data_IF_906922273547
#
_entry.id   IF_906922273547
#
_cell.length_a   1.000
_cell.length_b   1.000
_cell.length_c   1.000
_cell.angle_alpha   90.00
_cell.angle_beta   90.00
_cell.angle_gamma   90.00
#
_symmetry.space_group_name_H-M   'P 1'
#
loop_
_entity.id
_entity.type
_entity.pdbx_description
1 polymer ?
#
# COMPACT_ATOMS: atom_id res chain seq x y z
N UNK A 1 22.00 31.94 31.14
CA UNK A 1 21.12 31.07 31.72
C UNK A 1 19.83 30.55 30.64
N UNK A 2 19.95 29.86 29.69
CA UNK A 2 19.49 29.71 28.73
C UNK A 2 18.23 28.41 29.08
N UNK A 3 17.15 29.06 29.31
CA UNK A 3 15.83 28.14 29.89
C UNK A 3 14.99 28.01 28.43
N UNK A 4 15.78 27.44 27.73
CA UNK A 4 14.75 27.01 26.60
C UNK A 4 13.71 25.69 27.27
N UNK A 5 12.61 26.73 26.96
CA UNK A 5 11.70 25.84 27.07
C UNK A 5 10.90 24.69 26.62
N UNK A 6 11.25 23.37 27.40
CA UNK A 6 10.66 22.10 27.91
C UNK A 6 9.82 22.17 27.06
N UNK A 7 8.36 23.01 27.30
CA UNK A 7 7.43 22.86 26.74
C UNK A 7 7.24 23.10 24.89
N UNK A 8 8.02 23.75 24.23
CA UNK A 8 7.94 23.79 22.77
C UNK A 8 8.35 22.22 22.34
N UNK A 9 9.60 21.88 22.77
CA UNK A 9 9.59 20.11 22.13
C UNK A 9 8.38 18.99 22.43
N UNK A 10 8.16 19.43 23.68
CA UNK A 10 6.71 18.42 24.33
C UNK A 10 5.86 18.95 23.00
N UNK A 11 5.16 19.76 22.35
CA UNK A 11 4.38 20.12 21.82
C UNK A 11 4.77 19.19 20.23
N UNK A 12 5.62 20.14 19.76
CA UNK A 12 6.26 19.38 18.57
C UNK A 12 6.57 17.63 18.70
N UNK A 13 6.64 17.10 19.60
CA UNK A 13 6.79 15.49 19.91
C UNK A 13 5.42 14.97 19.38
N UNK A 14 4.12 15.97 20.06
CA UNK A 14 3.06 15.23 20.16
C UNK A 14 2.24 15.47 18.72
N UNK A 15 2.63 16.48 17.72
CA UNK A 15 2.49 16.32 16.62
C UNK A 15 2.68 15.54 15.49
N UNK A 16 4.09 14.92 15.53
CA UNK A 16 5.27 14.21 15.02
C UNK A 16 4.38 12.62 14.96
N UNK A 17 3.76 12.12 16.26
CA UNK A 17 3.24 11.32 16.08
C UNK A 17 1.78 10.33 15.75
N UNK A 18 0.53 11.57 15.72
CA UNK A 18 -0.39 11.68 14.77
C UNK A 18 -0.56 11.36 13.23
N UNK A 19 0.51 11.65 12.76
CA UNK A 19 0.74 11.53 11.37
C UNK A 19 1.05 9.98 10.83
N UNK A 20 2.00 9.39 11.59
CA UNK A 20 1.56 8.01 11.55
C UNK A 20 0.75 6.90 11.67
N UNK A 21 0.01 7.29 12.09
CA UNK A 21 -1.21 5.98 12.86
C UNK A 21 -2.39 5.95 11.51
N UNK A 22 -2.71 6.87 10.59
CA UNK A 22 -3.99 7.10 9.80
C UNK A 22 -3.79 5.91 8.98
N UNK A 23 -1.90 6.07 8.44
CA UNK A 23 -1.57 5.28 7.40
C UNK A 23 -1.87 3.52 7.10
N UNK A 24 -2.31 3.06 8.28
CA UNK A 24 -2.70 1.40 8.83
C UNK A 24 -4.44 0.76 9.12
N UNK A 25 -5.01 2.46 8.60
CA UNK A 25 -6.26 1.85 9.05
C UNK A 25 -7.15 1.38 7.98
N UNK A 26 -7.38 0.37 7.52
CA UNK A 26 -8.53 -0.32 6.91
C UNK A 26 -7.74 -1.33 5.06
N UNK A 27 -6.80 -1.36 5.13
CA UNK A 27 -6.55 -1.99 3.67
C UNK A 27 -7.31 -3.42 3.76
N UNK A 28 -8.03 -3.77 2.66
CA UNK A 28 -8.34 -5.49 2.57
C UNK A 28 -9.73 -5.45 2.82
N UNK A 29 -10.51 -4.16 2.89
CA UNK A 29 -11.84 -4.90 3.14
C UNK A 29 -12.70 -4.46 2.63
N UNK A 30 -12.32 -4.86 0.99
CA UNK A 30 -13.61 -4.95 0.01
C UNK A 30 -13.84 -6.43 -0.24
N UNK A 31 -14.79 -6.50 -0.58
CA UNK A 31 -15.90 -8.34 -0.59
C UNK A 31 -15.58 -8.36 -2.03
N UNK A 32 -14.87 -9.27 -1.93
CA UNK A 32 -14.33 -9.69 -3.22
C UNK A 32 -15.40 -11.22 -4.23
N UNK A 33 -16.18 -11.40 -4.46
CA UNK A 33 -16.73 -12.82 -5.37
C UNK A 33 -15.43 -13.78 -5.44
N UNK A 34 -15.78 -14.75 -5.24
CA UNK A 34 -14.79 -16.20 -5.08
C UNK A 34 -15.24 -16.73 -6.80
N UNK A 35 -14.98 -15.92 -7.66
CA UNK A 35 -14.76 -16.24 -8.64
C UNK A 35 -13.40 -16.39 -9.56
N UNK A 36 -12.88 -17.75 -9.42
CA UNK A 36 -11.94 -17.55 -10.31
C UNK A 36 -11.49 -17.28 -11.45
N UNK A 37 -11.31 -15.73 -11.93
CA UNK A 37 -10.38 -15.45 -13.66
C UNK A 37 -9.32 -14.57 -13.34
N UNK A 38 -8.36 -15.45 -13.42
CA UNK A 38 -6.42 -15.14 -12.81
C UNK A 38 -6.43 -13.62 -13.62
N UNK A 39 -5.85 -12.77 -12.70
CA UNK A 39 -5.13 -11.27 -13.01
C UNK A 39 -3.86 -11.00 -13.21
N UNK A 40 -3.39 -10.87 -14.62
CA UNK A 40 -1.62 -10.79 -14.01
C UNK A 40 -1.49 -9.18 -13.32
N UNK A 41 -0.52 -9.17 -12.26
CA UNK A 41 0.15 -7.77 -11.73
C UNK A 41 1.53 -7.92 -12.08
N UNK A 42 2.25 -6.67 -12.34
CA UNK A 42 3.50 -6.56 -12.65
C UNK A 42 3.81 -5.42 -11.56
N UNK A 43 5.15 -5.33 -10.91
CA UNK A 43 5.69 -4.40 -9.64
C UNK A 43 7.02 -4.11 -10.00
N UNK A 44 7.80 -3.23 -9.96
CA UNK A 44 8.93 -2.68 -10.09
C UNK A 44 9.90 -2.92 -8.83
N UNK A 45 10.57 -4.10 -8.18
CA UNK A 45 11.33 -3.85 -6.60
C UNK A 45 12.38 -2.94 -6.67
N UNK A 46 12.79 -2.63 -5.61
CA UNK A 46 13.28 -1.26 -4.72
C UNK A 46 15.09 -1.72 -6.05
N UNK A 47 15.10 -3.21 -6.17
CA UNK A 47 16.14 -3.29 -7.28
C UNK A 47 15.94 -2.92 -8.71
N UNK A 48 14.98 -2.82 -9.41
CA UNK A 48 14.55 -2.32 -10.41
C UNK A 48 14.22 -3.67 -11.36
N UNK A 49 13.89 -4.60 -10.86
CA UNK A 49 13.56 -5.90 -11.61
C UNK A 49 12.01 -5.74 -11.55
N UNK A 50 11.76 -6.55 -12.44
CA UNK A 50 9.63 -6.72 -12.67
C UNK A 50 9.55 -7.84 -12.15
N UNK A 51 9.06 -7.91 -10.92
CA UNK A 51 8.22 -9.09 -10.10
C UNK A 51 6.89 -9.29 -10.71
N UNK A 52 6.48 -10.54 -10.85
CA UNK A 52 5.18 -10.64 -12.17
C UNK A 52 4.20 -11.61 -10.51
N UNK A 53 3.36 -11.16 -10.47
CA UNK A 53 2.03 -12.14 -9.51
C UNK A 53 0.98 -12.25 -10.31
N UNK A 54 0.15 -13.45 -10.17
CA UNK A 54 -1.48 -13.51 -10.42
C UNK A 54 -1.53 -13.50 -9.52
N UNK A 55 -2.85 -12.57 -9.23
CA UNK A 55 -4.38 -12.74 -8.54
C UNK A 55 -5.19 -13.66 -8.90
N UNK A 56 -6.08 -13.98 -7.94
CA UNK A 56 -7.33 -14.97 -7.88
C UNK A 56 -8.32 -14.60 -9.62
N UNK A 57 -8.65 -13.03 -8.76
CA UNK A 57 -9.69 -12.14 -9.97
C UNK A 57 -8.94 -10.79 -9.71
N UNK A 58 -9.36 -9.78 -10.97
CA UNK A 58 -9.36 -8.38 -10.75
C UNK A 58 -9.28 -8.09 -9.57
N UNK A 59 -10.59 -8.16 -8.28
CA UNK A 59 -10.97 -7.85 -7.29
C UNK A 59 -9.94 -8.08 -6.69
N UNK A 60 -9.29 -9.00 -6.46
CA UNK A 60 -7.92 -9.39 -5.38
C UNK A 60 -6.63 -8.64 -5.60
N UNK A 61 -6.70 -8.36 -7.32
CA UNK A 61 -5.88 -7.10 -7.75
C UNK A 61 -6.06 -5.69 -7.11
N UNK A 62 -7.62 -5.15 -7.40
CA UNK A 62 -7.85 -3.89 -6.85
C UNK A 62 -7.46 -3.51 -5.31
N UNK A 63 -7.84 -4.96 -4.54
CA UNK A 63 -7.72 -4.87 -3.04
C UNK A 63 -5.89 -4.79 -2.65
N UNK A 64 -5.21 -5.05 -3.86
CA UNK A 64 -3.85 -4.99 -3.31
C UNK A 64 -3.18 -3.68 -3.64
N UNK A 65 -4.37 -2.96 -4.86
CA UNK A 65 -3.59 -1.53 -5.14
C UNK A 65 -4.86 -0.59 -3.52
N UNK A 66 -5.82 -0.95 -3.13
CA UNK A 66 -6.32 -0.04 -1.43
C UNK A 66 -5.46 -0.23 -0.55
N UNK A 67 -4.29 -1.50 -0.71
CA UNK A 67 -3.10 -1.65 0.17
C UNK A 67 -1.74 -0.56 -0.20
N UNK A 68 -1.77 0.02 -1.07
CA UNK A 68 -0.52 0.78 -1.61
C UNK A 68 0.84 -0.21 -1.94
N UNK A 69 0.05 -1.69 -2.30
CA UNK A 69 1.50 -2.63 -2.86
C UNK A 69 2.28 -1.92 -4.09
N UNK A 70 1.69 -1.50 -4.56
CA UNK A 70 2.28 -0.87 -6.15
C UNK A 70 2.30 -2.14 -7.35
N UNK A 71 1.61 -2.66 -7.09
CA UNK A 71 0.70 -3.61 -8.02
C UNK A 71 0.65 -2.32 -9.53
N UNK A 72 0.76 -2.62 -10.67
CA UNK A 72 0.16 -2.17 -11.65
C UNK A 72 -0.53 -3.49 -12.95
N UNK A 73 -1.29 -3.51 -13.98
CA UNK A 73 -1.90 -4.50 -14.65
C UNK A 73 -0.32 -4.86 -15.57
N UNK A 74 0.18 -6.24 -15.83
CA UNK A 74 0.64 -6.84 -16.77
C UNK A 74 0.78 -6.21 -17.82
N UNK A 75 2.11 -5.60 -18.85
CA UNK A 75 2.13 -4.56 -19.87
C UNK A 75 2.22 -5.44 -20.72
N UNK A 76 2.41 -7.06 -20.62
CA UNK A 76 2.99 -7.99 -21.78
C UNK A 76 1.83 -9.14 -21.94
N UNK A 77 0.95 -9.55 -21.16
CA UNK A 77 0.14 -10.57 -21.26
C UNK A 77 -1.34 -10.31 -20.88
N UNK A 78 -1.94 -10.66 -21.85
CA UNK A 78 -3.23 -10.27 -22.20
C UNK A 78 -3.83 -12.03 -22.31
N UNK A 79 -3.77 -12.43 -20.88
CA UNK A 79 -4.53 -13.91 -21.26
C UNK A 79 -5.51 -13.62 -21.04
N UNK A 80 -6.54 -14.37 -22.34
CA UNK A 80 -7.95 -14.59 -22.69
C UNK A 80 -8.87 -14.93 -21.99
#
# INVERSE_FOLDING_TARGET
>A
MLKLSLFGIALILFLVGETWSQRNYECGKRICVRNYRPFCGEREDADGRIEEKMFFNRCDFDLSQDCDEGWVPCKTKKYV
#
